data_IF_583047407267
#
_entry.id   IF_583047407267
#
_cell.length_a   1.000
_cell.length_b   1.000
_cell.length_c   1.000
_cell.angle_alpha   90.00
_cell.angle_beta   90.00
_cell.angle_gamma   90.00
#
_symmetry.space_group_name_H-M   'P 1'
#
loop_
_entity.id
_entity.type
_entity.pdbx_description
1 polymer ?
#
# COMPACT_ATOMS: atom_id res chain seq x y z
N UNK A 1 25.96 27.95 11.92
CA UNK A 1 24.96 27.16 12.40
C UNK A 1 25.51 26.14 12.92
N UNK A 2 25.00 25.86 14.05
CA UNK A 2 25.06 24.47 15.48
C UNK A 2 24.88 23.50 14.73
N UNK A 3 26.29 22.74 14.54
CA UNK A 3 26.14 20.90 14.24
C UNK A 3 25.27 20.40 14.89
N UNK A 4 24.71 21.12 16.29
CA UNK A 4 23.86 20.39 17.29
C UNK A 4 22.05 20.48 16.42
N UNK A 5 22.12 21.46 15.83
CA UNK A 5 20.93 21.82 15.13
C UNK A 5 20.32 21.34 13.77
N UNK A 6 21.74 20.54 13.18
CA UNK A 6 21.64 19.75 11.64
C UNK A 6 21.35 18.25 12.14
N UNK A 7 22.18 17.65 13.27
CA UNK A 7 21.69 16.86 13.47
C UNK A 7 19.94 16.24 14.20
N UNK A 8 19.56 17.43 14.61
CA UNK A 8 18.32 16.81 15.38
C UNK A 8 17.60 17.29 14.25
N UNK A 9 17.47 17.82 13.33
CA UNK A 9 16.85 18.40 12.38
C UNK A 9 16.87 16.72 11.25
N UNK A 10 18.02 16.30 11.14
CA UNK A 10 18.21 15.20 10.28
C UNK A 10 17.61 13.74 10.84
N UNK A 11 18.04 13.90 12.02
CA UNK A 11 17.00 12.81 13.38
C UNK A 11 15.49 12.88 12.88
N UNK A 12 14.98 13.72 13.38
CA UNK A 12 13.84 14.05 12.97
C UNK A 12 13.34 13.71 11.53
N UNK A 13 13.88 14.00 10.58
CA UNK A 13 13.49 13.61 9.72
C UNK A 13 13.58 12.31 9.09
N UNK A 14 14.82 11.64 9.64
CA UNK A 14 14.44 10.00 9.86
C UNK A 14 13.95 9.59 10.25
N UNK A 15 13.09 9.94 11.70
CA UNK A 15 11.90 9.34 12.24
C UNK A 15 10.60 9.65 11.53
N UNK A 16 10.42 11.08 11.11
CA UNK A 16 9.47 10.65 10.32
C UNK A 16 9.43 10.41 8.82
N UNK A 17 10.17 9.90 8.40
CA UNK A 17 10.64 8.99 7.01
C UNK A 17 9.72 7.85 7.42
N UNK A 18 10.48 7.32 8.46
CA UNK A 18 10.49 5.90 8.70
C UNK A 18 8.72 5.74 8.99
N UNK A 19 8.45 6.45 9.87
CA UNK A 19 7.11 6.37 10.18
C UNK A 19 5.92 6.40 8.89
N UNK A 20 6.45 7.18 8.06
CA UNK A 20 5.08 7.43 6.91
C UNK A 20 5.55 6.02 6.25
N UNK A 21 6.48 5.52 5.99
CA UNK A 21 7.11 4.30 5.45
C UNK A 21 6.28 3.02 5.63
N UNK A 22 5.93 3.17 7.17
CA UNK A 22 4.74 2.24 8.08
C UNK A 22 4.09 2.52 7.91
N UNK A 23 3.70 4.02 7.86
CA UNK A 23 2.24 3.94 7.94
C UNK A 23 1.63 3.43 6.46
N UNK A 24 2.50 3.86 5.34
CA UNK A 24 1.72 2.96 4.00
C UNK A 24 2.02 1.86 3.86
N UNK A 25 2.87 1.13 4.19
CA UNK A 25 2.75 -0.32 4.42
C UNK A 25 1.61 -0.73 5.26
N UNK A 26 1.05 -0.32 6.33
CA UNK A 26 -0.13 -0.76 7.23
C UNK A 26 -1.03 -0.43 6.06
N UNK A 27 -1.37 0.58 5.20
CA UNK A 27 -2.44 0.66 5.03
C UNK A 27 -2.56 -0.05 3.81
N UNK A 28 -1.72 -0.25 2.66
CA UNK A 28 -1.52 -0.47 1.67
C UNK A 28 -1.79 -2.53 1.66
N UNK A 29 -0.80 -2.73 2.43
CA UNK A 29 -0.45 -4.27 2.93
C UNK A 29 -1.45 -5.11 4.00
N UNK A 30 -1.74 -4.44 4.75
CA UNK A 30 -2.57 -4.80 6.19
C UNK A 30 -3.78 -4.76 5.89
N UNK A 31 -4.65 -3.32 6.16
CA UNK A 31 -5.78 -2.52 6.28
C UNK A 31 -6.25 -2.69 5.12
N UNK A 32 -6.14 -2.65 4.02
CA UNK A 32 -6.92 -2.81 2.68
C UNK A 32 -7.03 -4.05 2.40
N UNK A 33 -6.62 -5.21 2.38
CA UNK A 33 -6.05 -6.23 2.41
C UNK A 33 -7.27 -7.22 3.29
N UNK A 34 -7.07 -7.42 4.64
CA UNK A 34 -8.33 -7.39 5.41
C UNK A 34 -9.56 -6.94 5.03
N UNK A 35 -9.87 -5.58 4.96
CA UNK A 35 -10.98 -5.40 4.73
C UNK A 35 -11.42 -5.74 3.43
N UNK A 36 -11.09 -6.22 2.31
CA UNK A 36 -11.18 -7.05 1.20
C UNK A 36 -11.89 -8.41 1.56
N UNK A 37 -11.05 -9.06 2.14
CA UNK A 37 -11.32 -10.45 3.01
C UNK A 37 -12.50 -10.12 4.14
N UNK A 38 -12.75 -9.31 4.67
CA UNK A 38 -14.10 -9.48 5.64
C UNK A 38 -15.42 -9.15 4.44
N UNK A 39 -15.35 -8.53 3.68
CA UNK A 39 -16.17 -8.32 2.66
C UNK A 39 -16.35 -9.44 2.11
N UNK A 40 -15.46 -10.09 1.65
CA UNK A 40 -15.45 -11.83 0.50
C UNK A 40 -15.12 -12.25 1.38
N UNK A 41 -15.58 -13.15 2.75
CA UNK A 41 -14.88 -14.23 3.34
C UNK A 41 -14.22 -15.85 2.75
N UNK A 42 -14.86 -15.51 1.64
CA UNK A 42 -14.72 -16.84 0.94
C UNK A 42 -13.77 -16.93 -0.36
N UNK A 43 -13.87 -15.66 -0.65
CA UNK A 43 -12.35 -15.45 -1.64
C UNK A 43 -10.84 -15.85 -0.76
N UNK A 44 -10.03 -16.79 -1.96
CA UNK A 44 -8.57 -16.95 -1.92
C UNK A 44 -7.89 -15.56 -1.96
N UNK A 45 -7.74 -15.15 -0.93
CA UNK A 45 -7.28 -13.76 -1.42
C UNK A 45 -5.24 -13.96 -1.65
N UNK A 46 -4.62 -14.50 -2.57
CA UNK A 46 -3.47 -15.32 -2.52
C UNK A 46 -2.63 -14.56 -1.66
N UNK A 47 -1.84 -14.65 -0.71
CA UNK A 47 -0.92 -14.18 0.39
C UNK A 47 0.37 -14.57 -0.55
N UNK A 48 1.05 -13.54 -0.42
CA UNK A 48 2.13 -13.82 -1.06
C UNK A 48 3.37 -13.39 -0.18
N UNK A 49 3.39 -14.34 1.14
CA UNK A 49 4.40 -13.77 2.09
C UNK A 49 6.04 -13.60 1.79
N UNK A 50 6.37 -13.81 0.64
CA UNK A 50 7.42 -13.14 0.33
C UNK A 50 7.43 -11.98 -0.46
N UNK A 51 6.46 -11.13 -0.54
CA UNK A 51 6.21 -9.69 -0.70
C UNK A 51 6.63 -8.96 0.49
N UNK A 52 6.24 -9.60 1.95
CA UNK A 52 5.64 -8.52 2.93
C UNK A 52 7.44 -8.02 3.26
N UNK A 53 8.35 -8.59 3.25
CA UNK A 53 9.67 -7.70 3.91
C UNK A 53 10.18 -7.06 2.69
N UNK A 54 10.53 -7.36 1.13
CA UNK A 54 10.51 -6.28 0.23
C UNK A 54 10.04 -5.18 0.06
N UNK A 55 8.07 -5.04 0.29
CA UNK A 55 7.44 -4.03 0.59
C UNK A 55 7.56 -2.72 1.40
N UNK A 56 7.65 -3.45 2.92
CA UNK A 56 7.99 -3.04 3.58
C UNK A 56 9.76 -2.18 3.78
N UNK A 57 10.30 -2.56 3.51
CA UNK A 57 11.68 -2.15 2.75
C UNK A 57 11.53 -1.06 1.92
N UNK A 58 10.54 -0.99 1.08
CA UNK A 58 10.54 0.16 -0.24
C UNK A 58 10.24 1.09 0.15
N UNK A 59 8.66 0.67 1.29
CA UNK A 59 7.82 1.95 1.84
C UNK A 59 9.12 2.66 2.73
N UNK A 60 9.29 1.94 3.49
CA UNK A 60 10.34 2.51 4.27
C UNK A 60 11.43 3.69 3.42
N UNK A 61 12.20 3.25 2.91
CA UNK A 61 12.86 3.87 1.72
C UNK A 61 12.75 5.06 1.25
N UNK A 62 11.42 4.84 0.25
CA UNK A 62 10.49 5.82 0.15
C UNK A 62 10.54 6.97 0.90
N UNK A 63 9.43 6.67 2.12
CA UNK A 63 9.55 7.18 2.99
C UNK A 63 10.43 8.11 3.82
N UNK A 64 11.46 7.42 3.99
CA UNK A 64 13.17 8.39 4.29
C UNK A 64 13.62 9.62 3.34
N UNK A 65 13.64 8.93 1.96
CA UNK A 65 13.96 9.19 0.67
C UNK A 65 13.21 11.34 0.95
N UNK A 66 11.89 10.46 0.83
CA UNK A 66 10.51 11.78 0.97
C UNK A 66 10.76 12.86 1.64
N UNK A 67 10.86 12.34 3.13
CA UNK A 67 11.80 13.16 4.52
C UNK A 67 12.88 14.12 4.34
N UNK A 68 13.81 13.60 3.78
CA UNK A 68 15.08 13.80 3.19
C UNK A 68 15.24 14.76 2.29
N UNK A 69 14.51 14.95 1.31
CA UNK A 69 13.95 15.81 0.14
C UNK A 69 12.76 16.75 0.26
N UNK A 70 11.87 16.55 1.56
CA UNK A 70 10.94 17.74 1.92
C UNK A 70 11.00 18.87 1.32
N UNK A 71 12.15 19.57 1.49
CA UNK A 71 11.99 20.72 1.08
C UNK A 71 12.60 21.64 -0.25
N UNK A 72 12.35 20.01 -0.95
CA UNK A 72 13.01 20.11 -2.56
C UNK A 72 11.71 20.06 -3.40
N UNK A 73 11.91 20.23 -4.59
CA UNK A 73 10.55 20.01 -5.48
C UNK A 73 10.18 18.48 -5.99
N UNK A 74 11.61 17.83 -5.47
CA UNK A 74 11.55 16.37 -6.20
C UNK A 74 11.01 15.24 -5.01
N UNK A 75 10.13 16.27 -3.56
CA UNK A 75 9.72 15.56 -2.82
C UNK A 75 8.59 14.99 -3.24
N UNK A 76 8.06 16.15 -4.25
CA UNK A 76 6.11 15.45 -4.98
C UNK A 76 6.42 14.41 -5.97
N UNK A 77 7.42 14.38 -6.79
CA UNK A 77 7.13 12.81 -7.60
C UNK A 77 7.78 12.02 -6.94
N UNK A 78 8.24 12.16 -5.83
CA UNK A 78 9.30 10.69 -4.28
C UNK A 78 7.49 10.43 -4.07
N UNK A 79 6.85 11.12 -3.81
CA UNK A 79 5.35 11.14 -2.85
C UNK A 79 4.49 10.47 -4.23
N UNK A 80 4.19 10.69 -5.12
CA UNK A 80 3.32 10.41 -5.92
C UNK A 80 4.32 8.76 -6.28
N UNK A 81 5.35 8.49 -6.49
CA UNK A 81 5.78 7.15 -6.40
C UNK A 81 5.01 6.09 -5.59
N UNK A 82 5.87 6.82 -4.32
CA UNK A 82 5.42 6.39 -3.28
C UNK A 82 3.60 5.41 -3.23
N UNK A 83 2.95 6.22 -3.46
CA UNK A 83 1.12 6.28 -3.98
C UNK A 83 0.89 4.97 -5.03
N UNK A 84 1.97 5.39 -6.15
CA UNK A 84 1.90 4.16 -7.53
C UNK A 84 2.42 3.12 -7.33
N UNK A 85 3.65 2.91 -6.44
CA UNK A 85 3.76 1.93 -5.71
C UNK A 85 3.09 0.73 -4.74
N UNK A 86 2.83 1.60 -4.09
CA UNK A 86 1.70 1.40 -3.02
C UNK A 86 0.35 0.96 -3.20
N UNK A 87 0.04 1.28 -4.43
CA UNK A 87 -1.57 1.22 -5.72
C UNK A 87 -1.06 -0.28 -6.15
N UNK A 88 0.31 -0.42 -7.14
CA UNK A 88 0.62 -1.55 -7.38
C UNK A 88 1.09 -2.84 -6.56
N UNK A 89 1.16 -2.72 -5.33
CA UNK A 89 1.33 -3.71 -4.47
C UNK A 89 -0.21 -4.21 -4.35
N UNK A 90 -1.15 -3.32 -3.78
CA UNK A 90 -2.27 -3.87 -3.76
C UNK A 90 -3.13 -4.09 -4.83
N UNK A 91 -2.47 -4.14 -5.71
CA UNK A 91 -3.10 -4.54 -6.86
C UNK A 91 -2.72 -5.93 -6.94
N UNK A 92 -1.89 -6.44 -6.76
CA UNK A 92 -0.59 -8.11 -6.86
C UNK A 92 -1.16 -8.40 -5.77
N UNK A 93 -1.47 -7.86 -4.87
CA UNK A 93 -2.15 -8.45 -2.96
C UNK A 93 -3.85 -9.31 -3.57
N UNK A 94 -4.13 -8.20 -4.21
CA UNK A 94 -5.52 -8.46 -4.64
C UNK A 94 -5.90 -9.52 -5.68
N UNK A 95 -4.97 -10.13 -6.13
CA UNK A 95 -4.92 -10.58 -8.09
C UNK A 95 -5.38 -10.26 -8.56
N UNK A 96 -5.13 -8.58 -9.36
CA UNK A 96 -5.72 -7.72 -10.14
C UNK A 96 -7.00 -7.29 -10.28
N UNK A 97 -7.57 -8.09 -9.03
CA UNK A 97 -9.25 -7.77 -8.59
C UNK A 97 -9.91 -8.58 -9.14
N UNK A 98 -9.59 -9.93 -9.14
CA UNK A 98 -10.08 -11.07 -9.72
C UNK A 98 -10.54 -11.89 -8.77
N UNK A 99 -11.71 -11.99 -8.07
CA UNK A 99 -12.03 -12.92 -6.65
C UNK A 99 -11.98 -14.09 -7.50
N UNK A 100 -11.83 -15.00 -7.16
CA UNK A 100 -12.39 -16.73 -7.30
C UNK A 100 -12.35 -17.55 -6.05
N UNK A 101 -13.71 -18.23 -6.07
CA UNK A 101 -13.92 -19.52 -5.36
C UNK A 101 -15.21 -19.82 -5.17
N UNK A 102 -15.66 -20.95 -4.30
CA UNK A 102 -16.57 -21.76 -4.55
C UNK A 102 -17.81 -20.93 -3.24
N UNK A 103 -19.01 -21.41 -3.49
CA UNK A 103 -20.52 -21.21 -3.14
C UNK A 103 -21.04 -22.63 -2.91
N UNK A 104 -21.44 -23.01 -1.80
CA UNK A 104 -22.24 -23.80 -1.72
C UNK A 104 -23.32 -24.01 -2.09
N UNK A 105 -24.33 -24.01 -2.59
CA UNK A 105 -25.31 -23.62 -3.02
C UNK A 105 -26.28 -24.61 -3.29
N UNK A 106 -27.24 -24.72 -2.37
CA UNK A 106 -28.38 -26.07 -2.09
C UNK A 106 -27.71 -27.28 -1.97
N UNK A 107 -26.10 -27.24 -1.59
CA UNK A 107 -25.32 -28.75 -1.43
C UNK A 107 -24.48 -28.94 -2.64
N UNK A 108 -24.37 -27.66 -3.76
CA UNK A 108 -23.81 -27.81 -5.05
C UNK A 108 -22.34 -27.31 -4.69
N UNK A 109 -21.10 -27.25 -4.81
CA UNK A 109 -20.41 -26.19 -4.98
C UNK A 109 -20.18 -25.75 -6.12
N UNK A 110 -20.89 -24.29 -6.32
CA UNK A 110 -20.76 -23.75 -7.60
C UNK A 110 -19.49 -23.05 -7.31
N UNK A 111 -18.43 -22.38 -8.21
CA UNK A 111 -17.47 -21.50 -8.47
C UNK A 111 -17.79 -20.51 -9.43
N UNK A 112 -17.39 -19.53 -8.07
CA UNK A 112 -17.73 -18.00 -8.79
C UNK A 112 -16.37 -17.43 -9.47
N UNK A 113 -16.62 -16.31 -10.44
CA UNK A 113 -15.29 -15.46 -10.47
C UNK A 113 -15.97 -14.09 -10.69
N UNK A 114 -15.85 -13.58 -9.95
CA UNK A 114 -16.09 -12.02 -9.99
C UNK A 114 -14.77 -10.94 -10.22
N UNK A 115 -14.90 -10.06 -11.23
CA UNK A 115 -14.12 -9.30 -11.74
C UNK A 115 -14.36 -7.17 -10.71
N UNK A 116 -13.79 -7.28 -9.48
CA UNK A 116 -13.59 -5.86 -8.96
C UNK A 116 -12.88 -5.08 -9.81
N UNK A 117 -11.67 -5.38 -10.40
CA UNK A 117 -10.50 -4.22 -11.24
C UNK A 117 -11.16 -3.07 -11.58
N UNK A 118 -12.64 -2.73 -11.93
CA UNK A 118 -12.98 -1.47 -11.69
C UNK A 118 -13.28 -0.73 -10.84
N UNK A 119 -13.57 -1.24 -9.44
CA UNK A 119 -13.59 -0.38 -8.04
C UNK A 119 -12.45 -0.30 -7.28
N UNK A 120 -11.37 -1.46 -7.54
CA UNK A 120 -9.88 -1.28 -7.47
C UNK A 120 -9.26 -0.25 -8.07
N UNK A 121 -9.63 0.00 -9.16
CA UNK A 121 -8.70 0.77 -9.92
C UNK A 121 -9.75 2.62 -9.55
N UNK A 122 -10.80 2.33 -9.02
CA UNK A 122 -11.12 3.64 -8.49
C UNK A 122 -10.75 3.94 -7.39
N UNK A 123 -10.57 3.41 -6.69
CA UNK A 123 -10.05 3.28 -5.16
C UNK A 123 -8.68 3.75 -5.25
N UNK A 124 -8.03 3.39 -6.32
CA UNK A 124 -6.17 3.66 -6.32
C UNK A 124 -6.27 5.72 -6.97
N UNK A 125 -7.07 5.47 -7.99
CA UNK A 125 -7.75 6.87 -8.20
C UNK A 125 -7.81 7.82 -7.05
N UNK A 126 -8.41 7.37 -6.30
CA UNK A 126 -9.16 8.26 -5.52
C UNK A 126 -7.74 8.41 -4.43
N UNK A 127 -7.46 7.18 -4.14
CA UNK A 127 -5.94 7.44 -2.95
C UNK A 127 -4.89 8.17 -3.76
N UNK A 128 -4.56 8.36 -5.03
CA UNK A 128 -3.71 9.29 -6.01
C UNK A 128 -4.61 10.82 -5.60
N UNK A 129 -5.63 10.88 -5.63
CA UNK A 129 -6.19 12.69 -5.76
C UNK A 129 -6.23 13.23 -4.41
N UNK A 130 -6.49 12.55 -3.46
CA UNK A 130 -6.80 12.90 -2.09
C UNK A 130 -6.26 13.03 -1.12
N UNK A 131 -4.60 12.72 -1.12
CA UNK A 131 -3.44 13.47 -0.84
C UNK A 131 -2.60 14.15 -1.10
N UNK A 132 -2.41 15.79 -1.15
CA UNK A 132 -1.85 16.40 -1.34
C UNK A 132 0.03 16.58 -0.43
#
# INVERSE_FOLDING_TARGET
MDVNVGIKKMVCSLVIGVFMGMLYYLVYVVIFPTLFSKILPNTEIPKLPGLYIPVFILFTALGLANSLVREHPISLPLKLLSKILGALVMLVLLNFGIIEGEIALNGVLVEYNMDISPLLYTLILFSLLIFP
#
